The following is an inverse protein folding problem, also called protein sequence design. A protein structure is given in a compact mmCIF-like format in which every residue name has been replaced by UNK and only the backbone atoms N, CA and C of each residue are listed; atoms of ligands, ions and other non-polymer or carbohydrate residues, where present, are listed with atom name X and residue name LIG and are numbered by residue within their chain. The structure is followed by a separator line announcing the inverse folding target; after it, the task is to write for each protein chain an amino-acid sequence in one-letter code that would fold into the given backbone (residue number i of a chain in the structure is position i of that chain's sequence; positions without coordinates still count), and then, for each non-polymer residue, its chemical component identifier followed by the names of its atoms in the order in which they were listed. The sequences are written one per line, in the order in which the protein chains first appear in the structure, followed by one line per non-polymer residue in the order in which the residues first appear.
data_IF_270911913290
#
_entry.id   IF_270911913290
#
_cell.length_a   1.000
_cell.length_b   1.000
_cell.length_c   1.000
_cell.angle_alpha   90.00
_cell.angle_beta   90.00
_cell.angle_gamma   90.00
#
_symmetry.space_group_name_H-M   'P 1'
#
loop_
_entity.id
_entity.type
_entity.pdbx_description
1 polymer ?
#
# COMPACT_ATOMS: atom_id res chain seq x y z
N UNK A 1 -99.91 -14.26 4.39
CA UNK A 1 -98.87 -15.18 5.00
C UNK A 1 -97.57 -15.12 4.65
N UNK A 2 -95.99 -15.48 5.34
CA UNK A 2 -94.82 -15.05 5.38
C UNK A 2 -94.14 -13.56 4.59
N UNK A 3 -93.64 -12.99 5.71
CA UNK A 3 -92.96 -13.25 6.65
C UNK A 3 -91.08 -13.52 5.93
N UNK A 4 -90.47 -12.66 5.38
CA UNK A 4 -88.95 -12.63 6.10
C UNK A 4 -88.61 -11.10 5.18
N UNK A 5 -87.79 -10.55 5.93
CA UNK A 5 -86.69 -10.34 6.92
C UNK A 5 -85.80 -9.38 6.10
N UNK A 6 -85.00 -8.44 6.26
CA UNK A 6 -83.93 -7.67 6.06
C UNK A 6 -82.99 -8.42 5.96
N UNK A 7 -81.88 -7.51 5.04
CA UNK A 7 -80.18 -7.37 4.64
C UNK A 7 -80.30 -6.46 3.75
N UNK A 8 -80.11 -5.30 4.43
CA UNK A 8 -78.83 -4.07 4.12
C UNK A 8 -77.16 -5.16 3.82
N UNK A 9 -76.58 -4.98 2.45
CA UNK A 9 -75.46 -5.35 2.26
C UNK A 9 -74.94 -4.51 1.16
N UNK A 10 -74.13 -3.81 1.52
CA UNK A 10 -73.15 -2.92 0.93
C UNK A 10 -72.77 -3.65 -0.11
N UNK A 11 -71.92 -3.01 -1.22
CA UNK A 11 -71.19 -2.73 -2.13
C UNK A 11 -70.13 -2.61 -1.84
N UNK A 12 -68.96 -3.20 -2.72
CA UNK A 12 -67.30 -2.99 -2.25
C UNK A 12 -66.63 -3.27 -0.92
N UNK A 13 -65.43 -4.11 -0.95
CA UNK A 13 -64.58 -3.85 -0.77
C UNK A 13 -63.91 -5.17 -1.14
N UNK A 14 -62.68 -5.37 -2.27
CA UNK A 14 -61.90 -6.33 -2.52
C UNK A 14 -60.61 -6.25 -1.58
N UNK A 15 -60.35 -7.40 -1.02
CA UNK A 15 -59.32 -7.58 -0.27
C UNK A 15 -58.83 -9.07 -0.24
N UNK A 16 -57.88 -9.39 -1.60
CA UNK A 16 -56.99 -10.26 -2.28
C UNK A 16 -55.78 -9.82 -1.58
N UNK A 17 -55.16 -10.70 -0.05
CA UNK A 17 -53.95 -10.46 0.16
C UNK A 17 -52.97 -10.45 -0.64
N UNK A 18 -52.36 -9.03 -0.70
CA UNK A 18 -51.08 -8.35 -1.32
C UNK A 18 -50.08 -9.10 -0.63
N UNK A 19 -49.70 -10.28 -1.32
CA UNK A 19 -48.03 -10.64 -1.17
C UNK A 19 -47.25 -10.84 -2.18
N UNK A 20 -47.37 -9.29 -2.90
CA UNK A 20 -46.23 -9.26 -4.43
C UNK A 20 -45.27 -8.00 -4.03
N UNK A 21 -46.08 -7.05 -2.56
CA UNK A 21 -44.69 -6.11 -2.01
C UNK A 21 -43.45 -6.87 -1.39
N UNK A 22 -43.62 -7.85 -0.55
CA UNK A 22 -42.72 -7.88 0.41
C UNK A 22 -41.47 -9.20 0.18
N UNK A 23 -41.81 -9.81 -0.71
CA UNK A 23 -40.69 -10.56 -1.50
C UNK A 23 -40.16 -10.11 -2.49
N UNK A 24 -40.56 -9.05 -3.03
CA UNK A 24 -39.82 -8.33 -4.05
C UNK A 24 -39.22 -7.53 -3.52
N UNK A 25 -39.50 -6.42 -2.32
CA UNK A 25 -38.64 -6.18 -1.41
C UNK A 25 -36.78 -6.77 -0.93
N UNK A 26 -37.13 -7.95 -0.42
CA UNK A 26 -36.03 -8.47 -0.03
C UNK A 26 -35.04 -9.35 -1.01
N UNK A 27 -35.78 -9.39 -2.59
CA UNK A 27 -35.05 -9.55 -3.62
C UNK A 27 -34.58 -8.81 -4.19
N UNK A 28 -34.38 -7.66 -4.00
CA UNK A 28 -34.36 -6.34 -4.39
C UNK A 28 -32.85 -6.01 -3.54
N UNK A 29 -33.09 -5.99 -2.28
CA UNK A 29 -32.15 -5.62 -1.24
C UNK A 29 -30.62 -7.01 -1.36
N UNK A 30 -31.07 -8.28 -1.49
CA UNK A 30 -30.39 -9.00 -2.01
C UNK A 30 -29.25 -9.13 -3.05
N UNK A 31 -29.96 -8.80 -4.42
CA UNK A 31 -29.39 -8.23 -5.42
C UNK A 31 -28.54 -7.13 -5.14
N UNK A 32 -28.88 -5.82 -4.91
CA UNK A 32 -27.68 -5.08 -4.39
C UNK A 32 -26.69 -5.71 -3.66
N UNK A 33 -27.01 -6.31 -2.84
CA UNK A 33 -26.03 -7.20 -1.69
C UNK A 33 -24.96 -7.68 -2.39
N UNK A 34 -25.76 -8.25 -3.30
CA UNK A 34 -24.79 -9.37 -4.69
C UNK A 34 -24.12 -8.84 -5.35
N UNK A 35 -24.24 -7.60 -5.60
CA UNK A 35 -23.78 -6.61 -6.55
C UNK A 35 -22.45 -5.44 -5.94
N UNK A 36 -22.57 -5.30 -4.66
CA UNK A 36 -21.45 -4.95 -4.15
C UNK A 36 -20.87 -5.91 -3.14
N UNK A 37 -21.12 -6.96 -3.33
CA UNK A 37 -20.04 -8.04 -3.08
C UNK A 37 -19.41 -8.44 -3.96
N UNK A 38 -20.27 -8.84 -5.53
CA UNK A 38 -18.89 -8.87 -6.50
C UNK A 38 -18.01 -7.63 -6.89
N UNK A 39 -18.36 -6.36 -6.54
CA UNK A 39 -17.72 -5.22 -6.72
C UNK A 39 -16.66 -4.57 -5.98
N UNK A 40 -16.79 -5.56 -4.50
CA UNK A 40 -15.84 -5.90 -3.15
C UNK A 40 -14.92 -7.13 -4.01
N UNK A 41 -14.93 -8.32 -4.46
CA UNK A 41 -14.49 -8.75 -5.02
C UNK A 41 -13.24 -8.89 -6.07
N UNK A 42 -14.11 -8.32 -7.26
CA UNK A 42 -13.33 -7.35 -8.38
C UNK A 42 -12.73 -6.64 -8.00
N UNK A 43 -12.39 -6.06 -6.98
CA UNK A 43 -11.18 -4.84 -6.46
C UNK A 43 -10.29 -5.58 -6.08
N UNK A 44 -10.69 -6.14 -5.12
CA UNK A 44 -9.74 -7.32 -4.60
C UNK A 44 -8.88 -8.11 -5.32
N UNK A 45 -9.29 -8.92 -5.96
CA UNK A 45 -8.49 -9.58 -7.01
C UNK A 45 -8.05 -8.71 -7.93
N UNK A 46 -8.48 -7.22 -8.70
CA UNK A 46 -7.35 -6.27 -8.71
C UNK A 46 -6.25 -5.86 -7.64
N UNK A 47 -6.52 -5.83 -6.70
CA UNK A 47 -5.22 -5.27 -5.63
C UNK A 47 -4.02 -6.87 -5.71
N UNK A 48 -4.72 -7.68 -5.67
CA UNK A 48 -4.51 -9.34 -5.62
C UNK A 48 -2.95 -9.39 -7.03
N UNK A 49 -4.40 -8.87 -7.93
CA UNK A 49 -3.14 -9.30 -9.21
C UNK A 49 -1.94 -7.74 -9.28
N UNK A 50 -2.35 -6.53 -9.35
CA UNK A 50 -1.17 -5.58 -9.36
C UNK A 50 -0.20 -6.05 -7.90
N UNK A 51 -0.30 -6.50 -7.17
CA UNK A 51 1.14 -6.85 -6.17
C UNK A 51 1.19 -8.50 -6.63
N UNK A 52 1.14 -8.92 -7.49
CA UNK A 52 2.03 -10.34 -8.20
C UNK A 52 2.72 -9.38 -9.27
N UNK A 53 1.77 -8.83 -9.99
CA UNK A 53 2.17 -8.31 -11.43
C UNK A 53 3.49 -7.38 -10.96
N UNK A 54 3.84 -6.81 -9.90
CA UNK A 54 4.40 -5.47 -8.59
C UNK A 54 5.89 -6.74 -8.64
N UNK A 55 5.33 -7.85 -8.54
CA UNK A 55 6.50 -8.77 -7.71
C UNK A 55 7.12 -10.04 -8.84
N UNK A 56 6.41 -10.19 -9.74
CA UNK A 56 6.90 -10.15 -10.96
C UNK A 56 7.59 -9.32 -11.30
N UNK A 57 7.43 -7.99 -11.77
CA UNK A 57 8.56 -7.14 -12.30
C UNK A 57 9.59 -6.83 -11.40
N UNK A 58 9.89 -7.19 -10.21
CA UNK A 58 10.65 -6.73 -9.31
C UNK A 58 11.58 -8.09 -9.37
N UNK A 59 10.80 -9.41 -9.54
CA UNK A 59 11.96 -10.42 -9.50
C UNK A 59 12.66 -10.67 -11.43
N UNK A 60 11.79 -10.37 -12.21
CA UNK A 60 12.39 -10.27 -13.77
C UNK A 60 13.21 -9.15 -13.95
N UNK A 61 13.51 -7.88 -13.39
CA UNK A 61 13.97 -7.28 -13.07
C UNK A 61 15.26 -6.70 -12.59
N UNK A 62 15.13 -8.14 -11.43
CA UNK A 62 16.36 -8.09 -10.69
C UNK A 62 16.28 -6.53 -9.66
N UNK A 63 15.47 -5.73 -9.37
CA UNK A 63 15.64 -3.94 -9.18
C UNK A 63 15.99 -3.06 -9.69
N UNK A 64 16.09 -3.37 -11.33
CA UNK A 64 16.54 -2.80 -12.33
C UNK A 64 15.19 -1.15 -12.66
N UNK A 65 13.76 -2.10 -12.25
CA UNK A 65 12.08 -1.41 -12.76
C UNK A 65 12.77 -0.06 -11.43
N UNK A 66 13.64 0.01 -10.50
CA UNK A 66 13.89 1.09 -9.09
C UNK A 66 14.77 1.88 -10.07
N UNK A 67 15.17 1.30 -10.97
CA UNK A 67 16.66 2.99 -11.26
C UNK A 67 16.03 4.13 -11.63
N UNK A 68 16.39 4.53 -10.93
CA UNK A 68 16.49 6.48 -11.18
C UNK A 68 16.77 6.49 -12.38
N UNK A 69 16.14 7.50 -12.82
CA UNK A 69 17.09 7.56 -14.45
C UNK A 69 17.85 8.86 -14.13
N UNK A 70 19.36 8.33 -15.39
CA UNK A 70 20.49 8.82 -14.69
C UNK A 70 20.38 10.59 -15.15
N UNK A 71 19.32 11.37 -15.85
CA UNK A 71 18.96 12.41 -15.62
C UNK A 71 18.62 13.24 -14.78
N UNK A 72 17.96 12.41 -14.07
CA UNK A 72 17.11 12.84 -12.48
C UNK A 72 18.31 12.65 -11.42
N UNK A 73 19.13 11.63 -11.42
CA UNK A 73 19.99 11.32 -10.70
C UNK A 73 20.75 12.70 -10.76
N UNK A 74 21.63 12.89 -12.08
CA UNK A 74 22.33 14.15 -12.54
C UNK A 74 22.06 15.44 -12.03
N UNK A 75 20.24 15.81 -11.85
CA UNK A 75 19.47 16.87 -11.57
C UNK A 75 19.38 16.93 -9.96
N UNK A 76 19.67 16.04 -9.33
CA UNK A 76 19.79 16.04 -7.89
C UNK A 76 21.00 16.37 -7.33
N UNK A 77 22.29 15.61 -7.74
CA UNK A 77 23.36 15.73 -7.96
C UNK A 77 23.92 17.48 -7.79
N UNK A 78 23.36 17.86 -9.04
CA UNK A 78 23.83 19.11 -9.48
C UNK A 78 23.05 20.04 -8.42
N UNK A 79 21.90 19.72 -8.24
CA UNK A 79 21.71 21.06 -6.79
C UNK A 79 22.14 20.87 -5.19
N UNK A 80 22.65 19.07 -5.14
CA UNK A 80 23.08 19.10 -4.16
C UNK A 80 24.39 19.53 -3.89
N UNK A 81 25.07 19.83 -4.65
CA UNK A 81 26.73 20.34 -5.23
C UNK A 81 26.98 21.53 -4.05
N UNK A 82 25.99 22.45 -3.88
CA UNK A 82 26.80 23.92 -3.22
C UNK A 82 26.52 23.42 -1.77
N UNK A 83 25.11 22.71 -1.14
CA UNK A 83 24.97 22.10 0.19
C UNK A 83 26.13 21.47 0.93
N UNK A 84 26.68 21.01 0.05
CA UNK A 84 28.25 19.83 0.59
C UNK A 84 29.09 20.71 -0.10
N UNK A 85 29.51 21.62 -1.09
CA UNK A 85 30.40 22.89 -0.82
C UNK A 85 30.55 23.44 0.02
N UNK A 86 29.56 24.88 0.38
CA UNK A 86 29.43 25.81 0.86
C UNK A 86 29.85 25.81 2.22
N UNK A 87 29.46 24.50 3.35
CA UNK A 87 29.64 24.00 4.45
C UNK A 87 30.85 23.74 4.71
N UNK A 88 31.41 22.84 3.30
CA UNK A 88 32.20 22.26 3.58
C UNK A 88 33.88 23.63 3.92
N UNK A 89 33.95 24.23 2.96
CA UNK A 89 34.71 25.95 2.82
C UNK A 89 34.02 27.03 4.35
N UNK A 90 33.08 26.50 4.53
CA UNK A 90 31.83 27.12 5.81
C UNK A 90 32.54 26.67 6.83
N UNK A 91 33.17 25.57 7.60
CA UNK A 91 33.54 24.96 8.81
C UNK A 91 35.34 25.31 8.25
N UNK A 92 35.45 25.32 7.26
CA UNK A 92 36.91 26.04 7.02
C UNK A 92 37.18 27.03 7.71
N UNK A 93 36.26 28.33 7.11
CA UNK A 93 35.81 29.65 7.50
C UNK A 93 35.83 30.01 8.87
N UNK A 94 34.80 29.01 9.10
CA UNK A 94 34.03 29.28 11.15
C UNK A 94 35.69 28.79 11.72
N UNK A 95 36.68 28.15 11.46
CA UNK A 95 37.94 27.86 12.18
C UNK A 95 39.39 28.81 12.02
N UNK A 96 39.32 29.07 10.72
CA UNK A 96 40.04 30.60 10.42
C UNK A 96 39.40 31.72 10.99
N UNK A 97 38.10 31.69 11.21
CA UNK A 97 37.43 33.19 11.17
C UNK A 97 37.48 32.80 13.69
N UNK A 98 37.60 32.00 13.98
CA UNK A 98 37.78 31.67 15.53
C UNK A 98 39.01 31.81 15.81
N UNK A 99 40.29 31.45 14.65
CA UNK A 99 41.67 31.66 15.10
C UNK A 99 41.88 32.68 14.93
N UNK A 100 41.53 33.95 13.79
CA UNK A 100 41.81 34.83 13.47
C UNK A 100 41.28 35.90 14.86
N UNK A 101 39.77 36.02 15.39
CA UNK A 101 39.48 36.06 16.43
C UNK A 101 40.75 35.40 17.97
N UNK A 102 40.75 34.69 18.33
CA UNK A 102 41.38 34.49 19.06
C UNK A 102 43.11 35.22 18.86
N UNK A 103 43.54 34.95 18.07
CA UNK A 103 44.85 35.29 17.76
C UNK A 103 45.03 36.93 18.17
N UNK A 104 44.17 38.08 16.96
CA UNK A 104 44.61 39.12 16.63
C UNK A 104 43.50 40.18 17.08
N UNK A 105 42.64 39.79 18.18
CA UNK A 105 41.38 40.37 19.15
C UNK A 105 41.28 39.74 20.53
N UNK A 106 42.56 38.90 21.19
CA UNK A 106 42.42 38.57 22.28
C UNK A 106 41.05 38.11 23.13
N UNK A 107 40.31 37.50 22.14
CA UNK A 107 39.03 36.74 22.42
C UNK A 107 39.32 35.06 23.05
N UNK A 108 38.86 35.12 24.10
CA UNK A 108 38.82 33.85 24.66
C UNK A 108 37.26 33.01 23.87
N UNK A 109 37.37 32.04 23.43
CA UNK A 109 36.64 31.28 23.18
C UNK A 109 36.32 29.88 24.15
N UNK A 110 35.09 29.81 24.70
CA UNK A 110 34.61 28.71 25.45
C UNK A 110 34.63 27.31 24.21
N UNK A 111 35.33 26.42 24.42
CA UNK A 111 35.22 25.30 23.54
C UNK A 111 33.68 24.74 22.61
N UNK A 112 32.55 25.25 24.16
CA UNK A 112 31.37 24.67 23.37
C UNK A 112 30.86 25.67 22.51
N UNK A 113 31.05 26.72 22.02
CA UNK A 113 30.96 27.68 21.18
C UNK A 113 31.30 27.21 19.84
N UNK A 114 32.61 27.03 19.89
CA UNK A 114 33.58 26.35 18.54
C UNK A 114 32.63 25.25 18.30
N UNK A 115 32.28 24.30 19.18
CA UNK A 115 31.73 22.79 18.26
C UNK A 115 29.99 23.27 18.23
N UNK A 116 29.85 24.08 18.80
CA UNK A 116 28.53 24.46 18.41
C UNK A 116 28.22 24.91 17.16
N UNK A 117 29.33 26.53 16.63
CA UNK A 117 29.42 26.72 15.23
C UNK A 117 29.16 25.73 14.20
N UNK A 118 29.87 24.87 14.71
CA UNK A 118 30.45 24.08 13.39
C UNK A 118 29.40 22.82 13.85
N UNK A 119 28.55 22.74 14.58
CA UNK A 119 27.45 21.77 14.70
C UNK A 119 25.89 22.76 13.70
N UNK A 120 26.32 23.92 14.05
CA UNK A 120 25.45 24.43 13.46
C UNK A 120 25.46 24.58 11.73
N UNK A 121 26.75 24.91 11.06
CA UNK A 121 27.10 24.83 9.79
C UNK A 121 26.84 23.17 9.37
N UNK A 122 27.05 22.44 10.03
CA UNK A 122 26.92 20.88 9.31
C UNK A 122 25.62 20.09 9.35
N UNK A 123 24.62 21.33 10.63
CA UNK A 123 22.88 20.90 10.71
C UNK A 123 22.13 21.72 9.28
N UNK A 124 22.79 22.81 8.83
CA UNK A 124 22.39 23.03 7.92
C UNK A 124 22.64 23.02 6.37
N UNK A 125 24.35 22.24 6.54
CA UNK A 125 24.26 21.49 5.50
C UNK A 125 23.41 20.04 5.17
N UNK A 126 23.26 19.16 6.00
CA UNK A 126 22.28 18.21 5.90
C UNK A 126 20.76 18.43 5.45
N UNK A 127 20.40 19.19 6.38
CA UNK A 127 18.70 20.40 5.93
C UNK A 127 19.10 20.68 4.45
N UNK A 128 20.13 21.32 3.97
CA UNK A 128 19.73 21.88 2.71
C UNK A 128 20.15 20.47 1.50
N UNK A 129 21.36 19.40 1.89
CA UNK A 129 21.46 18.72 1.16
C UNK A 129 19.84 17.39 1.07
N UNK A 130 18.96 17.39 1.89
CA UNK A 130 17.17 16.68 2.10
C UNK A 130 16.78 17.67 0.95
N UNK A 131 17.06 19.10 1.39
CA UNK A 131 15.81 19.61 0.57
C UNK A 131 16.17 19.64 -1.14
N UNK A 132 17.64 19.93 -0.97
CA UNK A 132 18.26 19.41 -2.59
C UNK A 132 17.30 18.36 -3.51
N UNK A 133 17.68 17.29 -2.67
CA UNK A 133 16.88 15.69 -2.96
C UNK A 133 15.79 15.78 -3.39
N UNK A 134 14.88 16.51 -2.62
CA UNK A 134 13.42 16.58 -2.68
C UNK A 134 12.67 17.97 -3.83
N UNK A 135 13.25 18.53 -3.84
CA UNK A 135 13.50 19.76 -4.77
C UNK A 135 13.87 19.50 -6.04
N UNK A 136 14.39 17.94 -6.32
CA UNK A 136 14.49 17.95 -7.73
C UNK A 136 13.50 17.46 -8.54
N UNK A 137 13.04 17.48 -9.61
CA UNK A 137 12.40 17.45 -10.72
C UNK A 137 12.51 15.57 -11.08
N UNK A 138 11.42 15.21 -10.21
CA UNK A 138 12.05 13.44 -10.42
C UNK A 138 11.08 13.08 -11.55
N UNK A 139 10.64 14.18 -13.07
CA UNK A 139 10.11 13.24 -13.93
C UNK A 139 11.19 13.60 -14.99
N UNK A 140 11.74 12.20 -15.56
CA UNK A 140 12.64 12.62 -16.49
C UNK A 140 13.04 13.91 -17.86
N UNK A 141 11.20 14.19 -18.05
CA UNK A 141 10.75 14.90 -19.35
C UNK A 141 10.79 16.61 -18.87
N UNK A 142 10.68 16.93 -17.59
CA UNK A 142 10.44 17.82 -16.86
C UNK A 142 11.95 18.38 -16.37
N UNK A 143 12.61 19.53 -16.29
CA UNK A 143 13.59 20.42 -15.76
C UNK A 143 13.36 20.55 -13.98
N UNK A 144 12.03 21.08 -13.87
CA UNK A 144 11.47 21.39 -13.11
C UNK A 144 12.03 23.11 -12.87
N UNK A 145 11.22 23.60 -11.58
CA UNK A 145 11.67 25.17 -10.87
C UNK A 145 13.04 25.30 -10.35
N UNK A 146 13.16 26.37 -10.19
CA UNK A 146 14.71 26.84 -10.12
C UNK A 146 14.73 26.73 -8.52
N UNK A 147 13.76 27.12 -7.82
CA UNK A 147 14.02 27.09 -6.35
C UNK A 147 13.42 25.33 -5.87
N UNK A 148 12.24 25.01 -6.74
CA UNK A 148 11.86 23.44 -6.34
C UNK A 148 10.80 23.27 -5.72
N UNK A 149 9.69 24.38 -5.33
CA UNK A 149 9.47 24.24 -3.67
C UNK A 149 7.77 23.08 -4.31
N UNK A 150 7.17 23.15 -5.45
CA UNK A 150 6.16 22.68 -6.03
C UNK A 150 6.71 20.83 -5.98
N UNK A 151 7.82 20.75 -6.49
CA UNK A 151 8.50 19.32 -6.65
C UNK A 151 8.49 19.20 -5.38
N UNK A 152 9.37 19.66 -4.00
CA UNK A 152 9.17 19.18 -2.89
C UNK A 152 7.69 18.88 -2.36
N UNK A 153 6.94 19.65 -2.40
CA UNK A 153 5.80 19.31 -1.96
C UNK A 153 5.00 17.71 -2.43
N UNK A 154 4.97 17.73 -3.73
CA UNK A 154 4.57 16.72 -4.56
C UNK A 154 5.57 14.98 -4.26
N UNK A 155 6.71 15.21 -3.95
CA UNK A 155 7.35 14.10 -3.60
C UNK A 155 7.56 14.26 -2.66
N UNK A 156 7.30 15.03 -1.60
CA UNK A 156 6.79 14.49 0.00
C UNK A 156 5.28 13.78 0.00
N UNK A 157 4.86 14.39 -1.05
CA UNK A 157 3.16 13.40 -1.07
C UNK A 157 3.72 12.14 -1.40
N UNK A 158 4.17 11.86 -2.43
CA UNK A 158 4.47 10.67 -3.38
C UNK A 158 5.33 10.17 -2.07
N UNK A 159 6.07 10.34 -1.42
CA UNK A 159 6.93 9.31 -0.89
C UNK A 159 5.90 8.92 0.33
N UNK A 160 5.04 9.74 0.90
CA UNK A 160 4.05 8.90 2.17
C UNK A 160 3.10 8.46 1.66
N UNK A 161 1.98 8.28 0.43
CA UNK A 161 1.58 7.62 -0.34
C UNK A 161 2.42 5.99 -0.80
N UNK A 162 3.46 6.17 -1.19
CA UNK A 162 4.45 4.60 -0.95
C UNK A 162 4.39 4.11 0.19
N UNK A 163 4.56 4.67 1.07
CA UNK A 163 4.31 4.18 2.37
C UNK A 163 3.49 3.46 2.83
N UNK A 164 2.44 4.19 2.82
CA UNK A 164 0.31 3.56 2.32
C UNK A 164 0.69 2.62 1.98
N UNK A 165 1.26 2.34 0.48
CA UNK A 165 0.81 1.57 -0.44
C UNK A 165 1.68 0.06 -0.12
N UNK A 166 2.46 0.56 0.72
CA UNK A 166 3.49 -0.75 0.63
C UNK A 166 3.31 -1.19 2.17
N UNK A 167 2.44 -0.86 2.93
CA UNK A 167 1.75 -1.34 4.02
C UNK A 167 0.72 -2.12 3.40
N UNK A 168 -0.17 -1.35 2.73
CA UNK A 168 -1.33 -2.11 2.38
C UNK A 168 -0.96 -3.38 1.46
N UNK A 169 -0.05 -3.36 0.33
CA UNK A 169 0.39 -4.34 -0.21
C UNK A 169 0.97 -5.35 0.71
N UNK A 170 1.76 -5.18 1.90
CA UNK A 170 2.33 -6.23 2.94
C UNK A 170 0.94 -7.45 3.43
N UNK A 171 -0.04 -6.41 3.52
CA UNK A 171 -1.42 -7.33 3.86
C UNK A 171 -1.54 -7.96 3.19
N UNK A 172 -1.87 -7.53 1.57
CA UNK A 172 -2.39 -8.11 0.55
C UNK A 172 -1.41 -9.72 0.07
N UNK A 173 -0.12 -9.57 0.38
CA UNK A 173 1.12 -10.57 0.20
C UNK A 173 1.09 -11.93 1.23
N UNK A 174 0.37 -11.00 2.86
CA UNK A 174 0.40 -11.97 3.90
C UNK A 174 -1.04 -12.90 3.21
N UNK A 175 -1.91 -12.28 2.97
CA UNK A 175 -3.46 -12.59 2.25
C UNK A 175 -3.16 -13.73 1.49
N UNK A 176 -2.48 -13.87 0.66
CA UNK A 176 -1.93 -14.01 -0.62
C UNK A 176 -1.55 -15.67 -0.25
N UNK A 177 -0.37 -15.68 0.55
CA UNK A 177 0.42 -16.41 1.37
C UNK A 177 -0.25 -17.42 1.92
N UNK A 178 -1.09 -16.93 3.00
CA UNK A 178 -1.75 -17.59 3.71
C UNK A 178 -2.94 -18.75 2.73
N UNK A 179 -3.40 -17.96 1.69
CA UNK A 179 -4.35 -18.80 0.70
C UNK A 179 -3.88 -19.97 0.12
N UNK A 180 -2.41 -19.54 -0.37
CA UNK A 180 -1.80 -20.66 -1.41
C UNK A 180 -1.20 -21.56 -0.31
N UNK A 181 -0.78 -21.24 1.24
CA UNK A 181 -0.86 -22.58 2.12
C UNK A 181 -1.88 -23.17 2.70
N UNK A 182 -3.32 -22.92 2.70
CA UNK A 182 -4.42 -23.41 2.91
C UNK A 182 -4.61 -24.37 1.61
N UNK A 183 -4.47 -23.94 0.26
CA UNK A 183 -4.82 -24.29 -0.49
C UNK A 183 -4.21 -25.36 -0.84
N UNK A 184 -2.35 -25.68 -0.52
CA UNK A 184 -1.50 -26.79 -0.76
C UNK A 184 -2.14 -27.60 0.49
N UNK A 185 -2.36 -27.32 1.68
CA UNK A 185 -2.90 -28.27 2.83
C UNK A 185 -3.93 -29.01 2.59
N UNK A 186 -4.88 -28.12 1.92
CA UNK A 186 -6.38 -28.93 1.67
C UNK A 186 -6.11 -29.85 0.13
N UNK A 187 -5.27 -29.69 -0.71
CA UNK A 187 -5.06 -30.19 -2.12
C UNK A 187 -3.58 -31.57 -1.10
N UNK A 188 -3.40 -31.52 -0.79
CA UNK A 188 -2.20 -32.55 0.26
C UNK A 188 -3.20 -33.29 1.17
N UNK A 189 -4.48 -33.12 2.12
CA UNK A 189 -4.97 -34.09 2.80
C UNK A 189 -6.07 -34.77 2.00
N UNK A 190 -6.54 -33.75 0.99
CA UNK A 190 -7.80 -34.56 0.14
C UNK A 190 -6.70 -35.90 -0.80
N UNK A 191 -5.60 -35.45 -1.04
CA UNK A 191 -4.87 -36.20 -1.95
C UNK A 191 -4.56 -37.88 -0.77
N UNK A 192 -4.03 -37.64 0.56
CA UNK A 192 -3.71 -38.36 1.40
C UNK A 192 -4.97 -39.42 2.06
N UNK A 193 -6.23 -38.38 1.64
CA UNK A 193 -7.71 -39.26 2.47
C UNK A 193 -8.06 -40.21 0.77
N UNK A 194 -7.75 -39.83 -0.32
CA UNK A 194 -8.07 -40.38 -1.29
C UNK A 194 -7.31 -41.80 -1.26
N UNK A 195 -6.04 -41.36 -1.18
CA UNK A 195 -4.96 -42.71 -0.78
C UNK A 195 -5.28 -43.62 0.26
N UNK A 196 -5.62 -42.59 1.42
CA UNK A 196 -5.65 -43.99 2.40
C UNK A 196 -7.48 -44.81 2.34
N UNK A 197 -8.21 -44.50 1.94
CA UNK A 197 -9.88 -45.04 1.01
C UNK A 197 -9.17 -45.97 -0.09
N UNK A 198 -8.40 -45.94 -1.15
CA UNK A 198 -8.09 -46.82 -2.11
C UNK A 198 -7.45 -47.89 -1.42
N UNK A 199 -6.55 -47.24 -0.51
CA UNK A 199 -5.92 -48.98 0.47
C UNK A 199 -6.59 -49.72 1.00
N UNK A 200 -7.71 -48.99 2.49
CA UNK A 200 -8.66 -49.63 2.78
C UNK A 200 -9.68 -50.55 1.72
N UNK A 201 -10.23 -49.87 0.81
CA UNK A 201 -11.05 -51.11 -0.10
C UNK A 201 -10.15 -52.16 -0.86
N UNK A 202 -8.71 -51.81 -1.04
CA UNK A 202 -7.65 -52.71 -1.51
C UNK A 202 -7.71 -54.14 -0.68
N UNK A 203 -7.85 -53.44 1.01
CA UNK A 203 -7.56 -54.60 2.28
C UNK A 203 -8.71 -55.27 2.02
N UNK A 204 -10.14 -54.74 1.91
CA UNK A 204 -11.59 -55.57 1.94
C UNK A 204 -12.03 -56.26 1.43
N UNK A 205 -11.37 -56.05 -0.11
CA UNK A 205 -11.17 -56.74 -1.62
C UNK A 205 -10.51 -58.24 -1.16
N UNK A 206 -9.65 -57.83 -0.52
CA UNK A 206 -8.54 -59.33 -0.02
C UNK A 206 -8.72 -59.92 1.12
N UNK A 207 -9.89 -59.37 2.06
CA UNK A 207 -10.19 -60.38 3.02
C UNK A 207 -11.45 -60.89 2.78
N UNK A 208 -12.05 -60.54 1.72
CA UNK A 208 -13.60 -60.90 1.52
C UNK A 208 -13.36 -62.12 0.49
N UNK A 209 -12.40 -62.46 -0.27
CA UNK A 209 -11.86 -63.38 -1.39
C UNK A 209 -11.71 -64.83 -0.47
N UNK A 210 -11.21 -64.74 0.68
CA UNK A 210 -10.71 -65.68 1.56
C UNK A 210 -11.71 -66.54 2.53
N UNK A 211 -13.02 -66.37 2.36
CA UNK A 211 -13.50 -66.36 3.27
C UNK A 211 -14.86 -67.36 2.38
N UNK A 212 -14.79 -68.70 1.70
CA UNK A 212 -15.63 -69.24 0.99
C UNK A 212 -14.46 -70.89 0.51
#
# INVERSE_FOLDING_TARGET
MNFNEFAASQSQSQSQPQMEGDTSRGKIALEKMRRVKAEERNAELQKIQNVQDIDQLVRDTGGEAAVIPEKVAQRMGKRMLPFVGIPLFGLVGTFVGFWYMATYRDVEFQPALVAGSTIAVLAVSLGGITYSMMSASWDPEREGSVFGTDEFSRNIGSIKDGFTRSKDNAVVREQIMLEENFGKQKVSSSKSSKNNKKIAQSLAEKLGDGMD
#
